data_IF_625153989270
#
_entry.id   IF_625153989270
#
_cell.length_a   1.000
_cell.length_b   1.000
_cell.length_c   1.000
_cell.angle_alpha   90.00
_cell.angle_beta   90.00
_cell.angle_gamma   90.00
#
_symmetry.space_group_name_H-M   'P 1'
#
loop_
_entity.id
_entity.type
_entity.pdbx_description
1 polymer ?
#
# COMPACT_ATOMS: atom_id res chain seq x y z
N UNK A 1 -15.19 -19.93 11.81
CA UNK A 1 -16.51 -18.83 11.78
C UNK A 1 -17.04 -18.60 10.51
N UNK A 2 -18.56 -19.19 10.84
CA UNK A 2 -19.40 -19.28 9.62
C UNK A 2 -20.12 -18.28 9.64
N UNK A 3 -20.03 -17.20 8.38
CA UNK A 3 -21.18 -16.01 7.88
C UNK A 3 -21.68 -16.02 6.92
N UNK A 4 -22.86 -16.11 6.96
CA UNK A 4 -23.71 -15.61 5.74
C UNK A 4 -23.87 -14.18 5.75
N UNK A 5 -23.49 -13.57 4.85
CA UNK A 5 -23.86 -12.29 4.30
C UNK A 5 -25.30 -12.76 3.43
N UNK A 6 -26.57 -12.05 3.47
CA UNK A 6 -27.33 -12.42 2.76
C UNK A 6 -27.97 -11.46 2.18
N UNK A 7 -28.47 -11.74 0.32
CA UNK A 7 -29.17 -10.83 -0.13
C UNK A 7 -28.54 -9.59 -0.63
N UNK A 8 -26.85 -9.21 -0.86
CA UNK A 8 -26.18 -8.28 -1.17
C UNK A 8 -25.94 -8.55 -2.44
N UNK A 9 -25.67 -7.35 -3.04
CA UNK A 9 -24.84 -7.41 -4.71
C UNK A 9 -23.59 -7.66 -4.55
N UNK A 10 -22.76 -8.35 -5.32
CA UNK A 10 -21.92 -8.36 -5.56
C UNK A 10 -20.58 -8.32 -6.45
N UNK A 11 -20.02 -7.07 -6.77
CA UNK A 11 -18.90 -6.64 -7.86
C UNK A 11 -18.16 -7.54 -7.46
N UNK A 12 -16.72 -8.17 -8.66
CA UNK A 12 -15.95 -8.23 -8.68
C UNK A 12 -15.60 -8.15 -10.20
N UNK A 13 -14.35 -8.60 -10.67
CA UNK A 13 -13.85 -8.76 -12.04
C UNK A 13 -14.82 -9.12 -12.58
N UNK A 14 -15.56 -10.51 -12.68
CA UNK A 14 -16.42 -11.12 -13.33
C UNK A 14 -17.87 -10.25 -13.59
N UNK A 15 -18.38 -9.09 -12.97
CA UNK A 15 -19.38 -8.49 -12.79
C UNK A 15 -19.99 -8.17 -11.98
N UNK A 16 -21.39 -7.40 -12.04
CA UNK A 16 -21.98 -7.71 -11.04
C UNK A 16 -23.32 -8.59 -10.90
N UNK A 17 -23.12 -9.24 -9.83
CA UNK A 17 -24.18 -10.25 -9.60
C UNK A 17 -25.79 -9.88 -8.43
N UNK A 18 -26.82 -9.80 -8.69
CA UNK A 18 -27.58 -9.41 -7.73
C UNK A 18 -28.20 -9.91 -6.85
N UNK A 19 -28.32 -9.18 -5.35
CA UNK A 19 -29.04 -10.18 -4.54
C UNK A 19 -28.78 -11.76 -4.35
N UNK A 20 -27.40 -11.83 -4.41
CA UNK A 20 -26.46 -12.95 -3.92
C UNK A 20 -26.12 -13.20 -2.38
N UNK A 21 -25.90 -14.21 -2.23
CA UNK A 21 -25.87 -14.69 -0.59
C UNK A 21 -24.02 -14.76 -0.65
N UNK A 22 -22.86 -14.67 0.19
CA UNK A 22 -21.64 -14.92 0.08
C UNK A 22 -21.83 -15.93 1.43
N UNK A 23 -21.24 -17.03 1.30
CA UNK A 23 -20.50 -17.61 2.61
C UNK A 23 -19.54 -18.31 3.02
N UNK A 24 -18.81 -17.68 3.91
CA UNK A 24 -17.59 -17.59 4.40
C UNK A 24 -17.62 -18.74 5.46
N UNK A 25 -16.43 -19.32 5.68
CA UNK A 25 -15.96 -20.35 6.45
C UNK A 25 -14.66 -20.96 6.46
N UNK A 26 -13.75 -20.88 8.06
CA UNK A 26 -12.52 -20.91 7.87
C UNK A 26 -11.45 -19.94 6.98
N UNK A 27 -12.56 -18.23 7.42
CA UNK A 27 -11.69 -17.30 7.02
C UNK A 27 -11.41 -17.39 5.20
N UNK A 28 -12.12 -18.39 4.23
CA UNK A 28 -12.65 -18.42 3.13
C UNK A 28 -13.90 -18.58 2.50
N UNK A 29 -13.82 -17.80 1.51
CA UNK A 29 -15.02 -17.88 0.96
C UNK A 29 -15.55 -19.04 0.62
N UNK A 30 -16.88 -19.44 0.99
CA UNK A 30 -17.21 -21.14 0.26
C UNK A 30 -17.54 -20.98 -0.74
N UNK A 31 -18.51 -20.23 -1.09
CA UNK A 31 -20.11 -20.12 -1.74
C UNK A 31 -20.09 -18.48 -2.43
N UNK A 32 -20.87 -18.26 -3.82
CA UNK A 32 -21.85 -16.75 -3.75
C UNK A 32 -22.32 -17.27 -4.54
N UNK A 33 -23.54 -17.11 -4.25
CA UNK A 33 -24.43 -17.98 -5.17
C UNK A 33 -26.47 -16.73 -4.36
N UNK A 34 -26.93 -17.38 -5.16
CA UNK A 34 -28.56 -16.85 -5.51
C UNK A 34 -29.33 -17.54 -4.09
N UNK A 35 -28.44 -18.96 -4.10
CA UNK A 35 -29.38 -19.68 -2.89
C UNK A 35 -28.47 -19.78 -1.98
N UNK A 36 -29.26 -19.95 -0.79
CA UNK A 36 -29.00 -20.44 0.63
C UNK A 36 -28.46 -21.67 0.95
N UNK A 37 -27.26 -22.08 0.82
CA UNK A 37 -26.70 -23.47 0.92
C UNK A 37 -27.33 -24.12 2.35
N UNK A 38 -27.76 -25.42 1.92
CA UNK A 38 -28.16 -25.89 3.44
C UNK A 38 -26.98 -26.67 3.89
N UNK A 39 -26.44 -25.32 4.86
CA UNK A 39 -25.29 -25.70 5.74
C UNK A 39 -25.56 -26.41 7.03
N UNK A 40 -25.23 -27.16 8.21
CA UNK A 40 -25.36 -27.31 9.01
C UNK A 40 -25.57 -26.33 10.20
N UNK A 41 -24.92 -25.65 10.18
CA UNK A 41 -24.22 -24.08 10.96
C UNK A 41 -24.04 -22.89 10.59
N UNK A 42 -24.78 -21.70 10.87
CA UNK A 42 -24.13 -20.46 11.01
C UNK A 42 -24.04 -19.52 11.70
N UNK A 43 -22.47 -19.28 11.80
CA UNK A 43 -22.13 -18.51 13.21
C UNK A 43 -23.24 -17.09 13.42
N UNK A 44 -23.10 -16.37 12.36
CA UNK A 44 -23.52 -15.32 12.21
C UNK A 44 -24.06 -14.64 10.54
N UNK A 45 -25.36 -14.32 10.88
CA UNK A 45 -26.57 -13.78 9.49
C UNK A 45 -25.59 -12.15 9.86
N UNK A 46 -25.53 -11.61 8.25
CA UNK A 46 -25.06 -10.33 7.80
C UNK A 46 -26.28 -9.92 6.68
N UNK A 47 -27.06 -8.46 7.46
CA UNK A 47 -28.21 -8.74 6.08
C UNK A 47 -27.48 -7.50 4.92
N UNK A 48 -27.46 -7.85 3.60
CA UNK A 48 -26.99 -7.83 2.66
C UNK A 48 -27.88 -6.77 1.98
N UNK A 49 -29.16 -6.93 1.97
CA UNK A 49 -30.11 -6.00 1.21
C UNK A 49 -29.69 -4.51 1.30
N UNK A 50 -30.31 -4.24 0.19
CA UNK A 50 -29.40 -2.77 -0.54
C UNK A 50 -27.86 -2.33 -0.46
N UNK A 51 -27.01 -3.49 -0.24
CA UNK A 51 -25.81 -3.17 -0.09
C UNK A 51 -24.77 -3.64 -0.98
N UNK A 52 -23.71 -3.46 -1.68
CA UNK A 52 -22.51 -3.76 -2.43
C UNK A 52 -21.25 -4.50 -1.86
N UNK A 53 -21.27 -5.79 -1.93
CA UNK A 53 -20.21 -6.47 -1.87
C UNK A 53 -19.45 -6.69 -2.49
N UNK A 54 -17.93 -6.11 -2.53
CA UNK A 54 -16.30 -5.34 -2.79
C UNK A 54 -15.25 -6.76 -2.74
N UNK A 55 -14.68 -7.09 -3.35
CA UNK A 55 -13.17 -7.61 -2.76
C UNK A 55 -12.66 -6.17 -2.00
N UNK A 56 -11.88 -6.97 -1.07
CA UNK A 56 -10.86 -5.76 -0.29
C UNK A 56 -9.97 -5.19 -1.02
N UNK A 57 -9.87 -3.61 -0.49
CA UNK A 57 -8.74 -3.17 -1.26
C UNK A 57 -7.49 -3.22 -0.68
N UNK A 58 -6.92 -2.98 -1.62
CA UNK A 58 -4.93 -3.29 -1.30
C UNK A 58 -3.98 -2.07 -1.35
N UNK A 59 -4.12 -1.89 -0.28
CA UNK A 59 -3.32 -0.64 -0.35
C UNK A 59 -1.44 -0.74 -0.72
N UNK A 60 -1.30 -0.95 -1.86
CA UNK A 60 0.24 -1.54 -2.40
C UNK A 60 1.78 -0.62 -1.87
N UNK A 61 1.46 0.38 -1.61
CA UNK A 61 2.71 0.84 -0.61
C UNK A 61 1.77 2.10 -0.13
N UNK A 62 2.44 2.36 1.19
CA UNK A 62 2.41 3.47 2.58
C UNK A 62 3.24 3.44 3.38
N UNK A 63 3.36 4.49 4.22
CA UNK A 63 4.35 4.42 5.35
C UNK A 63 3.21 4.94 6.47
N UNK A 64 3.08 3.88 7.33
CA UNK A 64 2.28 4.31 8.72
C UNK A 64 2.98 4.72 9.54
N UNK A 65 4.32 4.99 9.99
CA UNK A 65 5.29 5.18 10.80
C UNK A 65 5.33 6.95 10.64
N UNK A 66 4.78 7.26 9.63
CA UNK A 66 5.11 9.10 9.61
C UNK A 66 3.85 9.15 9.90
N UNK A 67 3.00 9.01 9.92
CA UNK A 67 1.73 10.01 10.46
C UNK A 67 1.59 10.43 11.33
N UNK A 68 2.40 10.40 12.34
CA UNK A 68 2.22 12.17 13.71
C UNK A 68 2.58 13.31 13.85
N UNK A 69 3.58 13.51 12.31
CA UNK A 69 3.48 14.35 11.88
C UNK A 69 3.62 14.96 10.34
N UNK A 70 2.42 13.88 9.89
CA UNK A 70 1.93 14.58 8.60
C UNK A 70 1.14 15.98 8.46
N UNK A 71 0.88 16.84 9.20
CA UNK A 71 0.17 18.17 8.84
C UNK A 71 1.55 18.99 9.68
N UNK A 72 2.73 18.65 9.68
CA UNK A 72 3.69 19.59 10.44
C UNK A 72 4.66 20.41 9.30
N UNK A 73 4.29 19.50 8.12
CA UNK A 73 5.41 19.97 6.87
C UNK A 73 5.19 20.81 6.23
N UNK A 74 5.39 22.04 5.91
CA UNK A 74 5.03 22.87 4.75
C UNK A 74 4.65 22.32 3.24
N UNK A 75 3.87 22.57 2.82
CA UNK A 75 3.55 21.79 1.14
C UNK A 75 4.08 22.59 0.37
N UNK A 76 4.81 23.26 0.28
CA UNK A 76 5.58 23.81 -0.32
C UNK A 76 6.92 23.45 -0.16
N UNK A 77 7.73 22.85 0.92
CA UNK A 77 8.68 22.48 0.98
C UNK A 77 9.13 21.15 -0.67
N UNK A 78 10.49 21.78 -0.96
CA UNK A 78 10.90 21.03 -2.14
C UNK A 78 11.49 19.51 -1.59
N UNK A 79 12.04 18.60 -2.17
CA UNK A 79 11.94 17.18 -1.87
C UNK A 79 13.64 17.57 -1.09
N UNK A 80 14.28 17.86 -0.96
CA UNK A 80 15.50 18.23 -0.53
C UNK A 80 15.76 18.70 0.62
N UNK A 81 14.65 19.44 0.81
CA UNK A 81 14.46 20.12 1.91
C UNK A 81 13.49 19.30 2.97
N UNK A 82 12.38 19.18 2.68
CA UNK A 82 11.34 18.24 3.05
C UNK A 82 12.09 16.84 4.14
N UNK A 83 12.87 16.50 3.11
CA UNK A 83 13.71 15.17 3.56
C UNK A 83 14.67 15.51 4.70
N UNK A 84 15.61 16.40 4.53
CA UNK A 84 16.61 16.87 5.76
C UNK A 84 16.01 17.37 6.70
N UNK A 85 15.43 18.31 6.81
CA UNK A 85 14.59 19.50 7.61
C UNK A 85 13.10 19.29 8.37
N UNK A 86 12.61 18.14 8.00
CA UNK A 86 11.71 17.49 8.48
C UNK A 86 11.86 15.74 9.01
N UNK A 87 11.33 15.18 7.91
CA UNK A 87 11.81 13.64 7.59
C UNK A 87 12.54 13.06 8.62
N UNK A 88 13.88 13.34 8.50
CA UNK A 88 14.89 12.90 9.27
C UNK A 88 14.98 13.02 10.73
N UNK A 89 14.44 14.49 10.85
CA UNK A 89 14.68 14.94 12.00
C UNK A 89 13.61 14.13 12.79
N UNK A 90 12.25 13.95 12.22
CA UNK A 90 11.18 13.14 12.63
C UNK A 90 11.76 11.53 13.14
N UNK A 91 11.89 10.58 12.26
CA UNK A 91 12.40 9.56 12.30
C UNK A 91 13.60 9.58 13.16
N UNK A 92 14.19 10.48 13.39
CA UNK A 92 15.39 10.71 15.25
C UNK A 92 14.48 10.88 16.36
N UNK A 93 13.45 11.54 16.22
CA UNK A 93 12.89 11.57 17.34
C UNK A 93 11.71 10.35 18.22
N UNK A 94 11.14 9.81 16.44
CA UNK A 94 10.65 8.73 16.71
C UNK A 94 10.56 7.27 17.51
N UNK A 95 9.84 7.24 19.01
CA UNK A 95 9.87 6.28 19.37
C UNK A 95 9.62 4.23 19.05
N UNK A 96 9.99 3.60 19.63
CA UNK A 96 8.93 2.48 18.89
C UNK A 96 7.36 2.16 19.32
N UNK A 97 7.12 3.12 20.20
CA UNK A 97 5.65 3.37 20.88
C UNK A 97 5.03 4.22 20.21
N UNK A 98 6.01 5.20 19.66
CA UNK A 98 5.33 6.03 18.50
C UNK A 98 5.06 5.49 17.45
N UNK A 99 6.20 4.63 17.21
CA UNK A 99 5.54 4.04 15.42
C UNK A 99 4.21 3.32 15.57
N UNK A 100 4.20 2.31 17.00
CA UNK A 100 2.96 1.67 17.22
C UNK A 100 1.32 1.87 17.12
N UNK A 101 1.65 3.50 17.51
CA UNK A 101 0.57 4.05 17.67
C UNK A 101 0.21 4.96 16.05
N UNK A 102 1.25 5.66 15.80
CA UNK A 102 0.80 6.21 14.44
C UNK A 102 0.76 5.24 13.25
N UNK A 103 1.19 3.69 13.61
CA UNK A 103 0.40 2.65 12.82
C UNK A 103 -0.63 2.23 13.02
N UNK A 104 -1.33 2.33 14.10
CA UNK A 104 -2.40 1.54 14.72
C UNK A 104 -3.54 2.76 14.17
N UNK A 105 -3.03 3.93 14.06
CA UNK A 105 -3.92 4.92 13.74
C UNK A 105 -3.93 5.03 12.01
N UNK A 106 -2.68 4.87 11.09
CA UNK A 106 -3.07 4.48 10.29
C UNK A 106 -4.00 3.33 9.26
N UNK A 107 -3.89 2.31 10.23
CA UNK A 107 -4.23 1.32 10.01
C UNK A 107 -5.96 1.30 10.42
N UNK A 108 -6.25 1.66 11.32
CA UNK A 108 -7.39 2.11 11.75
C UNK A 108 -8.53 3.11 10.51
N UNK A 109 -7.67 4.13 9.86
CA UNK A 109 -7.91 4.58 8.92
C UNK A 109 -7.84 4.34 7.56
N UNK A 110 -7.42 3.39 7.39
CA UNK A 110 -7.03 2.33 6.06
C UNK A 110 -8.40 1.46 6.18
N UNK A 111 -8.85 0.46 7.38
CA UNK A 111 -10.18 -0.15 7.34
C UNK A 111 -11.03 0.90 7.22
N UNK A 112 -11.29 1.61 8.14
CA UNK A 112 -12.21 3.01 7.59
C UNK A 112 -12.53 2.96 6.39
N UNK A 113 -11.82 2.90 5.08
CA UNK A 113 -11.35 3.00 3.75
C UNK A 113 -11.96 2.29 3.26
N UNK A 114 -12.23 1.04 3.79
CA UNK A 114 -12.00 -0.51 2.99
C UNK A 114 -11.10 -1.15 2.37
N UNK A 115 -9.60 -0.41 3.22
CA UNK A 115 -8.79 -1.20 2.89
C UNK A 115 -8.43 -2.48 3.80
N UNK A 116 -8.57 -4.21 3.08
CA UNK A 116 -8.02 -5.05 3.71
C UNK A 116 -6.57 -5.71 4.43
N UNK A 117 -6.47 -5.07 3.29
CA UNK A 117 -4.49 -5.58 3.23
C UNK A 117 -3.58 -4.04 2.98
N UNK A 118 -2.60 -4.15 3.51
CA UNK A 118 -1.48 -3.01 2.81
C UNK A 118 -0.35 -3.42 3.18
N UNK A 119 0.87 -2.45 2.10
CA UNK A 119 2.03 -3.39 2.25
C UNK A 119 3.26 -2.04 2.38
N UNK A 120 3.95 -1.92 3.40
CA UNK A 120 4.71 -0.53 4.16
C UNK A 120 6.42 -1.35 3.73
N UNK A 121 6.69 0.16 3.54
CA UNK A 121 7.47 -0.41 2.85
C UNK A 121 8.85 0.97 3.96
N UNK A 122 10.05 0.24 4.56
CA UNK A 122 11.31 0.99 5.03
C UNK A 122 10.86 1.25 6.84
N UNK A 123 10.25 0.74 7.06
CA UNK A 123 9.66 0.85 8.56
C UNK A 123 11.28 0.79 9.74
N UNK A 124 11.39 1.64 10.78
CA UNK A 124 12.05 1.97 11.37
C UNK A 124 11.61 0.42 12.55
N UNK A 125 10.80 0.65 12.67
CA UNK A 125 10.09 0.15 14.33
C UNK A 125 9.32 -1.31 13.49
N UNK A 126 9.56 -2.16 12.63
CA UNK A 126 8.85 -3.04 11.96
C UNK A 126 8.04 -4.39 12.59
N UNK A 127 8.38 -4.31 14.16
CA UNK A 127 7.59 -5.88 14.85
C UNK A 127 6.43 -4.80 15.89
N UNK A 128 6.80 -3.43 16.08
CA UNK A 128 5.63 -2.68 16.92
C UNK A 128 4.44 -2.13 15.54
N UNK A 129 5.19 -2.18 14.45
CA UNK A 129 3.75 -2.11 13.26
C UNK A 129 3.46 -3.62 13.20
N UNK A 130 3.60 -4.46 12.72
CA UNK A 130 3.04 -6.19 13.46
C UNK A 130 2.20 -6.17 14.30
N UNK A 131 2.73 -4.88 14.98
CA UNK A 131 2.14 -5.65 16.54
C UNK A 131 0.49 -4.82 16.27
N UNK A 132 0.94 -3.52 16.07
CA UNK A 132 -0.34 -3.02 15.70
C UNK A 132 -1.19 -3.48 14.72
N UNK A 133 -0.86 -3.93 13.67
CA UNK A 133 -1.85 -5.00 12.53
C UNK A 133 -2.61 -6.27 12.82
N UNK A 134 -1.63 -6.81 13.92
CA UNK A 134 -2.23 -8.01 14.27
C UNK A 134 -3.55 -7.58 15.89
N UNK A 135 -3.16 -6.72 16.17
CA UNK A 135 -4.32 -5.66 17.43
C UNK A 135 -5.54 -5.28 16.40
N UNK A 136 -5.65 -4.45 15.36
CA UNK A 136 -6.53 -4.20 14.52
C UNK A 136 -7.21 -5.35 13.21
N UNK A 137 -6.07 -6.14 12.93
CA UNK A 137 -6.97 -7.01 12.55
C UNK A 137 -6.69 -6.92 11.16
N UNK A 138 -6.22 -6.11 10.55
CA UNK A 138 -5.99 -5.96 9.40
C UNK A 138 -4.36 -6.87 8.58
N UNK A 139 -4.58 -7.33 7.27
CA UNK A 139 -3.44 -7.92 6.27
C UNK A 139 -2.43 -6.78 6.13
N UNK A 140 -1.40 -7.33 6.28
CA UNK A 140 -0.41 -6.35 6.48
C UNK A 140 1.38 -7.14 5.45
N UNK A 141 1.81 -6.49 5.01
CA UNK A 141 3.28 -6.75 4.37
C UNK A 141 4.19 -5.73 5.30
N UNK A 142 5.25 -6.05 5.79
CA UNK A 142 6.24 -4.53 6.56
C UNK A 142 7.51 -5.23 6.15
N UNK A 143 8.20 -4.27 5.70
CA UNK A 143 9.40 -3.84 5.46
C UNK A 143 10.01 -3.07 6.35
N UNK A 144 11.46 -3.39 6.90
CA UNK A 144 12.45 -2.34 7.58
C UNK A 144 13.27 -1.91 6.71
N UNK A 145 13.44 -0.93 7.05
CA UNK A 145 14.03 0.66 6.84
C UNK A 145 15.53 -0.11 6.71
N UNK A 146 16.21 -0.69 5.25
CA UNK A 146 17.49 -0.26 5.18
C UNK A 146 18.03 0.21 4.11
N UNK A 147 19.06 1.04 4.69
CA UNK A 147 20.16 1.25 3.55
C UNK A 147 21.80 1.25 4.38
N UNK A 148 22.91 1.17 3.03
CA UNK A 148 24.10 1.10 3.91
C UNK A 148 25.16 2.06 3.38
N UNK A 149 24.60 2.98 2.64
CA UNK A 149 25.34 4.47 2.18
C UNK A 149 25.06 5.92 2.63
N UNK A 150 25.25 6.69 3.12
CA UNK A 150 25.08 8.05 2.58
C UNK A 150 23.66 8.71 3.64
N UNK A 151 23.57 7.69 4.41
CA UNK A 151 22.46 7.83 5.61
C UNK A 151 22.86 8.43 6.97
N UNK A 152 22.04 8.62 7.85
CA UNK A 152 22.28 8.73 9.26
C UNK A 152 21.67 7.55 9.77
N UNK A 153 20.78 6.39 9.11
CA UNK A 153 20.43 5.38 9.55
C UNK A 153 21.32 4.49 8.03
N UNK A 154 22.53 4.97 8.17
CA UNK A 154 22.75 3.70 7.24
C UNK A 154 23.45 2.56 8.24
N UNK A 155 23.61 1.34 7.94
CA UNK A 155 24.07 0.12 8.70
C UNK A 155 25.24 -0.45 7.48
N UNK A 156 26.04 -1.29 8.44
CA UNK A 156 26.73 -2.32 7.80
C UNK A 156 26.07 -3.51 6.97
N UNK A 157 26.56 -3.56 5.51
CA UNK A 157 25.26 -4.37 4.30
C UNK A 157 25.23 -6.07 5.27
N UNK A 158 25.97 -6.39 6.03
CA UNK A 158 26.21 -7.67 6.32
C UNK A 158 24.63 -7.53 7.55
N UNK A 159 24.68 -6.41 8.56
CA UNK A 159 23.92 -5.77 9.46
C UNK A 159 22.43 -6.07 8.82
N UNK A 160 22.77 -5.49 7.18
CA UNK A 160 20.83 -5.00 7.16
C UNK A 160 20.32 -5.98 6.80
N UNK A 161 21.28 -7.25 6.00
CA UNK A 161 20.70 -8.57 5.76
C UNK A 161 20.53 -9.21 6.73
N UNK A 162 21.17 -9.35 7.62
CA UNK A 162 21.08 -10.31 9.20
C UNK A 162 19.94 -10.00 9.52
N UNK A 163 19.41 -8.46 9.97
CA UNK A 163 17.91 -7.98 10.73
C UNK A 163 17.06 -8.21 9.39
N UNK A 164 17.02 -8.03 8.25
CA UNK A 164 15.80 -8.10 7.46
C UNK A 164 15.96 -10.00 7.27
N UNK A 165 16.65 -10.45 7.27
CA UNK A 165 16.53 -12.25 7.37
C UNK A 165 15.73 -12.53 8.75
N UNK A 166 16.16 -11.77 9.95
CA UNK A 166 15.77 -12.07 11.14
C UNK A 166 14.14 -11.30 11.05
N UNK A 167 13.71 -10.72 10.13
CA UNK A 167 12.75 -9.87 10.40
C UNK A 167 11.47 -10.93 9.48
N UNK A 168 11.96 -11.33 8.28
CA UNK A 168 11.73 -12.42 7.62
C UNK A 168 11.08 -13.80 8.04
N UNK A 169 11.59 -14.32 8.86
CA UNK A 169 11.92 -15.70 9.57
C UNK A 169 10.68 -15.33 10.83
N UNK A 170 10.57 -13.91 11.35
CA UNK A 170 9.95 -13.97 12.81
C UNK A 170 8.44 -13.61 12.40
N UNK A 171 8.22 -13.73 10.84
CA UNK A 171 6.85 -12.65 10.55
C UNK A 171 6.28 -13.85 9.33
N UNK A 172 7.36 -15.38 9.18
CA UNK A 172 7.11 -16.12 8.22
C UNK A 172 5.82 -16.87 8.71
N UNK A 173 5.45 -17.16 9.77
CA UNK A 173 4.73 -17.67 10.39
C UNK A 173 2.89 -16.86 10.19
N UNK A 174 2.78 -16.01 10.16
CA UNK A 174 1.72 -15.53 9.82
C UNK A 174 1.10 -15.58 8.87
N UNK A 175 -0.30 -15.70 8.51
CA UNK A 175 -0.97 -16.18 7.25
C UNK A 175 -1.09 -14.30 7.09
N UNK A 176 -1.62 -13.42 8.08
CA UNK A 176 -2.23 -12.45 8.03
C UNK A 176 -1.19 -11.16 7.85
N UNK A 177 -0.10 -11.09 8.95
CA UNK A 177 1.53 -10.07 8.91
C UNK A 177 2.63 -10.63 8.90
N UNK A 178 2.87 -10.36 7.32
CA UNK A 178 3.83 -10.90 6.77
C UNK A 178 5.26 -9.77 6.29
N UNK A 179 6.49 -10.37 6.37
CA UNK A 179 7.31 -9.28 5.97
C UNK A 179 7.76 -9.43 4.47
N UNK A 180 7.69 -8.70 3.79
CA UNK A 180 8.84 -8.05 2.74
C UNK A 180 10.38 -7.80 2.92
N UNK A 181 11.11 -8.07 1.73
CA UNK A 181 12.27 -8.02 1.71
C UNK A 181 12.49 -6.19 1.21
N UNK A 182 12.69 -5.09 1.91
CA UNK A 182 12.40 -3.62 1.74
C UNK A 182 13.92 -3.09 1.50
N UNK A 183 14.22 -2.21 0.89
CA UNK A 183 15.49 -1.21 0.36
C UNK A 183 15.03 0.22 0.37
N UNK A 184 15.77 1.02 0.75
CA UNK A 184 15.28 2.85 0.54
C UNK A 184 15.36 3.33 -0.89
N UNK A 185 16.62 2.54 -1.37
CA UNK A 185 16.17 3.13 -2.57
C UNK A 185 18.23 3.40 -3.43
N UNK A 186 18.24 3.33 -4.77
CA UNK A 186 19.44 2.64 -5.39
C UNK A 186 20.28 4.02 -4.99
N UNK A 187 20.50 5.40 -4.61
CA UNK A 187 20.86 6.12 -3.85
C UNK A 187 21.82 6.09 -2.54
N UNK A 188 20.87 5.34 -1.53
CA UNK A 188 21.35 4.96 -0.32
C UNK A 188 22.00 3.68 -0.12
N UNK A 189 21.94 2.49 -1.26
CA UNK A 189 21.85 1.29 -1.14
C UNK A 189 23.47 0.93 -2.25
N UNK A 190 24.33 -0.14 -1.52
CA UNK A 190 25.42 -0.79 -2.08
C UNK A 190 24.35 -1.99 -3.13
N UNK A 191 25.50 -2.30 -4.24
CA UNK A 191 25.07 -3.26 -5.07
C UNK A 191 25.13 -4.76 -4.12
N UNK A 192 25.99 -4.88 -3.29
CA UNK A 192 25.81 -5.65 -2.18
C UNK A 192 24.60 -6.28 -1.54
N UNK A 193 24.41 -5.28 -0.95
CA UNK A 193 23.14 -5.08 -0.53
C UNK A 193 21.81 -5.51 -1.05
N UNK A 194 21.44 -5.10 -2.31
CA UNK A 194 20.56 -4.91 -3.76
C UNK A 194 20.69 -6.75 -3.39
N UNK A 195 21.99 -7.38 -4.21
CA UNK A 195 21.97 -8.55 -4.28
C UNK A 195 21.46 -9.38 -3.05
N UNK A 196 22.06 -9.34 -1.97
CA UNK A 196 21.76 -10.07 -0.85
C UNK A 196 19.94 -9.78 -0.73
N UNK A 197 19.37 -8.88 -0.55
CA UNK A 197 18.01 -8.27 -0.82
C UNK A 197 16.82 -9.50 -1.67
N UNK A 198 17.90 -9.25 -2.88
CA UNK A 198 16.85 -10.28 -3.68
C UNK A 198 16.91 -11.91 -3.53
N UNK A 199 18.27 -12.47 -2.62
CA UNK A 199 18.58 -13.62 -2.50
C UNK A 199 17.30 -13.84 -1.54
N UNK A 200 17.40 -12.83 -0.85
CA UNK A 200 16.20 -13.10 1.18
C UNK A 200 14.75 -13.01 0.16
N UNK A 201 14.72 -12.44 -0.71
CA UNK A 201 13.23 -12.43 -1.00
C UNK A 201 12.79 -14.02 -1.71
N UNK A 202 13.89 -14.10 -2.47
CA UNK A 202 13.86 -15.52 -3.17
C UNK A 202 13.64 -16.71 -2.21
N UNK A 203 14.54 -16.70 -1.29
CA UNK A 203 14.64 -17.90 -0.31
C UNK A 203 13.11 -18.02 0.44
N UNK A 204 12.76 -16.55 0.67
CA UNK A 204 11.61 -16.50 1.92
C UNK A 204 10.42 -16.18 1.35
N UNK A 205 10.12 -16.57 -0.29
CA UNK A 205 9.36 -16.75 -1.26
C UNK A 205 8.24 -15.23 -0.82
N UNK A 206 9.16 -14.20 -0.72
CA UNK A 206 8.09 -12.53 -1.03
C UNK A 206 8.67 -11.56 -1.66
N UNK A 207 8.35 -10.24 -1.44
CA UNK A 207 8.83 -9.24 -2.58
C UNK A 207 9.87 -9.26 -2.22
N UNK A 208 10.59 -8.14 -3.11
CA UNK A 208 11.99 -7.36 -2.80
C UNK A 208 11.09 -6.01 -3.06
N UNK A 209 10.93 -4.87 -2.53
CA UNK A 209 10.67 -3.35 -3.02
C UNK A 209 11.60 -2.69 -2.48
N UNK A 210 11.69 -1.51 -3.46
CA UNK A 210 12.38 -0.48 -3.26
C UNK A 210 12.01 0.91 -4.21
N UNK A 211 11.97 1.96 -3.38
CA UNK A 211 11.89 3.50 -4.26
C UNK A 211 12.65 3.27 -5.13
N UNK A 212 12.41 3.80 -6.39
CA UNK A 212 12.98 3.87 -7.75
C UNK A 212 12.65 4.69 -8.72
N UNK A 213 13.55 5.80 -9.35
CA UNK A 213 13.40 6.83 -9.68
C UNK A 213 12.33 7.94 -9.30
N UNK A 214 12.35 7.71 -8.17
CA UNK A 214 11.24 7.99 -7.14
C UNK A 214 11.49 9.91 -7.37
N UNK A 215 11.79 10.77 -8.39
CA UNK A 215 12.14 12.05 -8.93
C UNK A 215 13.03 12.04 -10.12
N UNK A 216 13.44 13.52 -10.58
CA UNK A 216 14.52 13.14 -11.94
C UNK A 216 15.90 13.40 -10.79
N UNK A 217 15.57 13.90 -9.80
CA UNK A 217 17.12 14.15 -9.07
C UNK A 217 17.60 12.89 -8.70
N UNK A 218 16.49 12.08 -8.35
CA UNK A 218 17.04 10.22 -8.15
C UNK A 218 17.83 10.00 -8.92
N UNK A 219 17.12 9.79 -10.32
CA UNK A 219 17.55 10.01 -11.28
C UNK A 219 19.22 10.53 -11.32
N UNK A 220 19.06 11.89 -11.53
CA UNK A 220 20.62 12.22 -11.64
C UNK A 220 21.73 11.66 -10.94
N UNK A 221 21.62 11.56 -9.32
CA UNK A 221 21.87 10.87 -8.57
C UNK A 221 22.78 9.98 -8.79
N UNK A 222 21.67 8.65 -9.50
CA UNK A 222 21.79 7.25 -9.40
C UNK A 222 23.03 7.33 -10.81
N UNK A 223 22.86 8.36 -12.23
CA UNK A 223 23.60 8.18 -13.30
C UNK A 223 24.84 8.79 -13.06
N UNK A 224 24.96 9.68 -11.65
CA UNK A 224 26.27 10.32 -11.26
C UNK A 224 27.01 9.44 -10.91
N UNK A 225 26.50 8.31 -9.75
CA UNK A 225 27.01 7.46 -8.97
C UNK A 225 27.57 5.73 -9.94
N UNK A 226 26.39 5.90 -10.67
CA UNK A 226 26.94 4.68 -11.22
C UNK A 226 26.94 4.65 -12.91
N UNK A 227 27.22 5.61 -13.30
CA UNK A 227 27.08 5.62 -14.68
C UNK A 227 25.79 5.41 -15.45
N UNK A 228 24.30 4.87 -14.81
CA UNK A 228 23.59 4.39 -15.39
C UNK A 228 22.28 5.07 -14.68
N UNK A 229 21.33 5.02 -15.66
CA UNK A 229 19.78 5.55 -15.18
C UNK A 229 19.12 4.39 -13.91
N UNK A 230 18.68 4.07 -13.04
CA UNK A 230 18.01 3.37 -11.78
C UNK A 230 17.93 2.15 -11.91
N UNK A 231 17.02 1.68 -12.99
CA UNK A 231 16.16 0.77 -13.61
C UNK A 231 17.49 -0.15 -14.21
N UNK A 232 18.12 0.78 -15.12
CA UNK A 232 19.48 0.05 -15.64
C UNK A 232 20.72 -0.10 -15.06
N UNK A 233 20.80 0.38 -13.98
CA UNK A 233 21.85 -0.28 -13.13
C UNK A 233 21.19 -1.64 -12.16
N UNK A 234 20.08 -1.28 -12.06
CA UNK A 234 19.40 -2.51 -10.82
C UNK A 234 19.31 -4.02 -12.06
N UNK A 235 18.91 -3.73 -13.57
CA UNK A 235 18.94 -4.82 -14.24
C UNK A 235 20.37 -5.43 -14.46
N UNK A 236 21.40 -4.21 -14.23
CA UNK A 236 22.33 -5.48 -14.26
C UNK A 236 22.93 -6.06 -13.44
N UNK A 237 22.50 -5.39 -12.23
CA UNK A 237 22.92 -6.57 -10.96
C UNK A 237 21.97 -7.72 -9.90
N UNK A 238 21.14 -7.95 -10.98
CA UNK A 238 20.14 -8.95 -11.15
C UNK A 238 19.36 -8.58 -10.05
N UNK A 239 19.12 -7.51 -9.90
CA UNK A 239 17.62 -6.91 -8.88
C UNK A 239 16.47 -7.13 -9.36
N UNK A 240 16.30 -6.93 -10.47
CA UNK A 240 14.75 -6.74 -11.53
C UNK A 240 14.42 -8.33 -11.86
N UNK A 241 13.76 -8.79 -10.99
CA UNK A 241 12.67 -9.98 -11.21
C UNK A 241 10.94 -9.52 -10.89
N UNK A 242 10.90 -11.05 -11.22
CA UNK A 242 9.42 -11.24 -11.21
C UNK A 242 8.45 -10.91 -9.42
N UNK A 243 9.89 -10.98 -8.47
CA UNK A 243 9.54 -11.10 -7.13
C UNK A 243 9.88 -8.98 -6.68
N UNK A 244 10.53 -8.47 -7.79
CA UNK A 244 11.07 -7.04 -7.58
C UNK A 244 10.04 -6.01 -7.57
N UNK A 245 8.75 -5.00 -6.38
CA UNK A 245 8.03 -4.13 -6.73
C UNK A 245 8.77 -2.72 -6.51
N UNK A 246 9.03 -2.22 -7.86
CA UNK A 246 8.96 -0.67 -7.44
C UNK A 246 7.91 -0.03 -7.12
N UNK A 247 8.47 1.02 -5.91
CA UNK A 247 7.83 1.87 -5.60
C UNK A 247 7.67 3.32 -6.49
N UNK A 248 6.76 3.61 -6.92
CA UNK A 248 6.97 5.00 -7.72
C UNK A 248 6.87 4.79 -9.52
N UNK A 249 8.20 4.86 -9.50
CA UNK A 249 9.00 5.01 -11.18
C UNK A 249 8.11 5.92 -11.98
N UNK A 250 8.67 6.97 -11.40
CA UNK A 250 8.18 8.59 -11.94
C UNK A 250 9.07 9.34 -12.91
N UNK A 251 9.86 8.60 -13.06
CA UNK A 251 11.28 9.29 -14.26
C UNK A 251 11.67 7.91 -14.84
N UNK A 252 11.36 7.50 -16.09
CA UNK A 252 11.23 6.33 -16.29
C UNK A 252 12.24 6.58 -17.99
N UNK A 253 12.89 5.91 -18.22
CA UNK A 253 13.35 6.23 -20.33
C UNK A 253 12.30 4.59 -20.87
N UNK A 254 12.38 4.87 -22.22
CA UNK A 254 11.38 3.94 -23.09
C UNK A 254 12.40 2.36 -22.52
N UNK A 255 13.65 2.66 -22.63
CA UNK A 255 14.39 1.36 -21.84
C UNK A 255 14.20 0.88 -20.75
N UNK A 256 14.36 1.55 -19.73
CA UNK A 256 13.57 1.10 -18.36
C UNK A 256 12.80 0.77 -17.78
N UNK A 257 11.61 1.04 -19.01
CA UNK A 257 9.93 0.21 -19.38
C UNK A 257 10.48 -1.04 -20.01
N UNK A 258 11.02 -1.14 -20.74
CA UNK A 258 11.55 -2.77 -21.80
C UNK A 258 12.24 -3.40 -20.54
N UNK A 259 12.67 -2.60 -20.06
CA UNK A 259 13.35 -3.43 -18.82
C UNK A 259 12.67 -4.14 -17.44
N UNK A 260 12.03 -3.39 -17.17
CA UNK A 260 10.97 -3.49 -16.24
C UNK A 260 9.76 -4.33 -16.53
N UNK A 261 9.28 -4.74 -17.96
CA UNK A 261 8.22 -5.63 -18.33
C UNK A 261 9.17 -6.76 -18.91
N UNK A 262 10.35 -6.91 -19.49
CA UNK A 262 11.06 -7.88 -19.29
C UNK A 262 11.71 -8.74 -17.99
N UNK A 263 11.42 -8.60 -17.25
CA UNK A 263 12.19 -9.05 -15.94
C UNK A 263 10.84 -9.48 -15.17
N UNK A 264 9.62 -9.18 -15.45
CA UNK A 264 8.14 -8.58 -14.97
C UNK A 264 8.10 -8.43 -13.72
N UNK A 265 8.85 -7.24 -12.97
CA UNK A 265 8.76 -6.45 -12.56
C UNK A 265 7.50 -5.83 -12.29
N UNK A 266 7.02 -5.76 -11.12
CA UNK A 266 5.56 -5.02 -10.70
C UNK A 266 6.26 -3.27 -10.17
N UNK A 267 5.16 -2.89 -10.15
CA UNK A 267 5.03 -1.08 -9.73
C UNK A 267 3.97 -0.89 -8.78
N UNK A 268 3.98 -0.19 -7.71
CA UNK A 268 3.34 0.43 -7.11
C UNK A 268 3.19 1.81 -7.26
N UNK A 269 2.38 2.17 -7.78
CA UNK A 269 2.06 3.68 -8.75
C UNK A 269 1.42 4.42 -7.35
N UNK A 270 2.12 5.51 -6.91
CA UNK A 270 1.57 6.28 -6.36
C UNK A 270 0.75 8.04 -6.18
N UNK A 271 0.22 8.08 -7.47
CA UNK A 271 -0.12 9.37 -8.40
C UNK A 271 -0.18 10.41 -7.21
N UNK A 272 -0.70 10.11 -6.57
CA UNK A 272 -1.37 11.58 -5.28
C UNK A 272 0.25 11.88 -4.69
N UNK A 273 1.37 11.53 -3.83
CA UNK A 273 2.23 11.58 -3.64
C UNK A 273 3.15 12.23 -4.61
N UNK A 274 2.98 11.97 -5.98
CA UNK A 274 3.95 12.34 -6.86
C UNK A 274 2.91 13.69 -7.46
N UNK A 275 1.95 14.28 -7.50
CA UNK A 275 1.66 15.58 -8.04
C UNK A 275 1.70 16.01 -6.62
N UNK A 276 1.01 15.87 -5.64
CA UNK A 276 1.06 17.27 -4.50
C UNK A 276 2.93 17.23 -4.09
N UNK A 277 4.10 16.33 -4.25
CA UNK A 277 5.57 17.24 -4.17
C UNK A 277 6.19 17.37 -5.65
N UNK A 278 5.67 17.66 -6.40
CA UNK A 278 5.94 18.27 -8.17
C UNK A 278 7.31 17.01 -8.62
N UNK A 279 7.12 15.52 -8.43
CA UNK A 279 7.95 14.76 -8.67
C UNK A 279 8.00 14.33 -10.41
N UNK A 280 7.01 15.54 -11.09
CA UNK A 280 7.60 15.30 -12.54
C UNK A 280 6.70 14.62 -13.27
N UNK A 281 5.51 13.31 -12.61
CA UNK A 281 5.08 12.17 -13.09
C UNK A 281 4.13 12.65 -14.45
N UNK A 282 3.95 13.62 -15.11
CA UNK A 282 3.42 14.01 -16.61
C UNK A 282 5.05 14.13 -17.32
N UNK A 283 5.91 14.85 -17.13
CA UNK A 283 6.85 15.50 -17.96
C UNK A 283 8.19 14.76 -18.31
N UNK A 284 8.22 13.63 -16.69
CA UNK A 284 9.28 12.31 -16.98
C UNK A 284 8.77 10.78 -16.72
N UNK A 285 7.35 10.90 -16.32
CA UNK A 285 6.64 9.83 -16.31
C UNK A 285 6.73 8.60 -17.32
N UNK A 286 6.39 7.66 -17.28
CA UNK A 286 6.11 7.17 -18.45
C UNK A 286 4.92 6.14 -18.19
N UNK A 287 3.90 6.13 -17.54
CA UNK A 287 2.38 5.76 -16.97
C UNK A 287 2.00 5.10 -18.21
N UNK A 288 1.81 5.83 -19.54
CA UNK A 288 1.17 5.48 -20.35
C UNK A 288 1.45 4.02 -20.90
N UNK A 289 3.00 4.17 -21.05
CA UNK A 289 3.75 2.67 -21.84
C UNK A 289 3.86 1.90 -21.11
N UNK A 290 4.08 1.90 -19.70
CA UNK A 290 3.75 0.78 -18.71
C UNK A 290 2.55 0.64 -18.87
N UNK A 291 1.87 1.22 -18.73
CA UNK A 291 0.16 0.56 -18.96
C UNK A 291 -0.26 -0.38 -19.91
N UNK A 292 0.76 0.02 -21.67
CA UNK A 292 0.27 -0.21 -22.75
C UNK A 292 1.27 -1.31 -22.75
N UNK A 293 1.85 -1.81 -21.99
CA UNK A 293 3.28 -2.51 -22.44
C UNK A 293 2.65 -3.84 -21.30
N UNK A 294 1.44 -3.93 -20.67
CA UNK A 294 0.69 -4.56 -19.58
C UNK A 294 2.24 -4.74 -18.80
N UNK A 295 2.77 -3.97 -18.25
CA UNK A 295 3.35 -3.98 -17.20
C UNK A 295 2.53 -4.75 -15.94
N UNK A 296 3.01 -5.06 -14.90
CA UNK A 296 2.24 -5.84 -13.49
C UNK A 296 2.02 -4.27 -12.55
N UNK A 297 0.71 -3.26 -12.63
CA UNK A 297 0.67 -2.33 -11.86
C UNK A 297 -0.33 -2.54 -10.73
N UNK A 298 0.06 -1.92 -9.60
CA UNK A 298 -0.60 -1.66 -8.13
C UNK A 298 -0.99 -0.22 -7.95
N UNK A 299 -1.39 0.24 -7.19
CA UNK A 299 -1.71 1.45 -6.42
C UNK A 299 -1.50 1.57 -4.68
N UNK A 300 -0.86 2.38 -4.50
CA UNK A 300 -0.39 2.73 -2.87
C UNK A 300 -1.11 4.53 -2.74
N UNK A 301 -0.83 4.62 -1.67
CA UNK A 301 -1.40 5.92 -0.85
C UNK A 301 -0.43 7.08 -1.11
N UNK A 302 1.15 5.87 -0.43
CA UNK A 302 2.61 6.54 -0.04
C UNK A 302 1.82 7.02 1.30
N UNK A 303 3.25 7.94 1.90
CA UNK A 303 3.28 8.32 3.25
C UNK A 303 1.97 9.56 3.58
N UNK A 304 1.28 9.67 4.44
CA UNK A 304 0.35 10.69 5.08
C UNK A 304 0.99 12.12 5.13
N UNK A 305 2.72 12.40 5.36
CA UNK A 305 2.60 13.26 4.92
C UNK A 305 3.13 14.05 3.32
N UNK A 306 3.30 13.03 2.45
CA UNK A 306 2.89 13.73 0.73
C UNK A 306 1.89 13.64 0.18
N UNK A 307 1.04 12.85 0.92
CA UNK A 307 -0.52 12.64 0.53
C UNK A 307 -1.73 12.65 0.99
N UNK A 308 -1.50 12.89 2.56
CA UNK A 308 -2.62 12.86 3.39
C UNK A 308 -3.52 12.41 3.59
N UNK A 309 -3.93 11.06 2.81
CA UNK A 309 -5.11 9.94 3.20
C UNK A 309 -4.38 8.62 2.73
N UNK A 310 -5.27 7.62 3.43
CA UNK A 310 -5.40 6.26 3.52
C UNK A 310 -6.13 5.88 2.29
N UNK A 311 -6.87 6.44 1.31
CA UNK A 311 -7.96 6.28 0.33
C UNK A 311 -7.19 5.73 -0.82
N UNK A 312 -6.96 4.30 -1.36
CA UNK A 312 -6.88 4.18 -2.45
C UNK A 312 -7.14 4.28 -3.53
N UNK A 313 -8.64 4.53 -3.82
CA UNK A 313 -9.83 4.73 -4.59
C UNK A 313 -9.25 6.15 -5.55
N UNK A 314 -9.15 7.21 -4.28
CA UNK A 314 -8.65 8.31 -4.37
C UNK A 314 -7.16 8.63 -5.23
N UNK A 315 -6.47 7.67 -4.87
CA UNK A 315 -5.09 7.05 -5.49
C UNK A 315 -5.46 6.84 -6.93
N UNK A 316 -6.28 5.78 -7.34
CA UNK A 316 -6.75 5.35 -8.35
C UNK A 316 -7.53 6.25 -9.37
N UNK A 317 -8.25 6.68 -8.95
CA UNK A 317 -8.90 8.19 -9.63
C UNK A 317 -7.78 8.87 -9.91
N UNK A 318 -6.98 9.55 -9.65
CA UNK A 318 -5.61 10.25 -9.84
C UNK A 318 -5.00 9.47 -10.85
N UNK A 319 -4.55 7.95 -11.02
CA UNK A 319 -3.89 7.40 -11.91
C UNK A 319 -4.87 7.21 -13.44
N UNK A 320 -6.23 7.28 -13.12
CA UNK A 320 -7.24 6.95 -13.86
C UNK A 320 -7.06 8.20 -14.84
N UNK A 321 -7.03 9.64 -14.25
CA UNK A 321 -7.43 10.98 -15.13
C UNK A 321 -6.04 11.32 -15.74
N UNK A 322 -5.16 11.47 -14.61
CA UNK A 322 -3.88 11.03 -15.41
C UNK A 322 -3.16 10.80 -16.75
N UNK A 323 -3.77 9.71 -16.46
CA UNK A 323 -3.24 8.20 -17.79
C UNK A 323 -4.18 9.27 -18.88
N UNK A 324 -5.36 9.32 -19.07
CA UNK A 324 -6.45 9.37 -19.66
C UNK A 324 -5.92 11.24 -20.53
N UNK A 325 -5.99 11.56 -19.77
CA UNK A 325 -5.55 12.97 -20.14
C UNK A 325 -4.08 13.12 -20.69
N UNK A 326 -2.83 12.73 -20.02
CA UNK A 326 -1.96 12.23 -20.96
C UNK A 326 -1.85 11.52 -22.53
N UNK A 327 -2.47 10.53 -22.11
CA UNK A 327 -2.64 9.38 -23.52
C UNK A 327 -3.55 10.06 -24.39
N UNK A 328 -4.17 11.36 -24.10
CA UNK A 328 -5.45 12.14 -24.79
C UNK A 328 -6.58 10.87 -25.19
N UNK A 329 -6.61 9.80 -24.30
CA UNK A 329 -7.01 8.76 -24.69
C UNK A 329 -8.38 7.88 -23.41
N UNK A 330 -9.64 8.34 -23.77
CA UNK A 330 -10.22 7.80 -22.22
C UNK A 330 -10.77 6.34 -21.75
N UNK A 331 -10.14 6.00 -23.03
CA UNK A 331 -10.20 4.57 -22.58
C UNK A 331 -8.81 3.51 -21.80
N UNK A 332 -7.84 3.85 -21.63
CA UNK A 332 -6.28 3.72 -21.36
C UNK A 332 -6.14 3.07 -20.25
N UNK A 333 -6.70 3.96 -19.11
CA UNK A 333 -7.09 3.04 -17.63
C UNK A 333 -9.02 3.88 -17.72
N UNK A 334 -9.78 2.71 -17.45
CA UNK A 334 -11.02 2.72 -17.15
C UNK A 334 -11.02 2.36 -15.63
N UNK A 335 -12.71 2.52 -15.66
CA UNK A 335 -12.87 2.02 -13.90
C UNK A 335 -12.52 0.41 -13.69
N UNK A 336 -12.69 -0.48 -14.47
CA UNK A 336 -12.68 -1.51 -14.61
C UNK A 336 -11.13 -1.73 -13.83
N UNK A 337 -10.53 -1.18 -14.96
CA UNK A 337 -8.91 -1.25 -14.67
C UNK A 337 -8.25 -0.71 -13.31
N UNK A 338 -8.60 0.27 -13.00
CA UNK A 338 -8.22 0.97 -11.68
C UNK A 338 -8.58 -0.21 -10.43
N UNK A 339 -10.14 -0.59 -10.69
CA UNK A 339 -10.33 -1.40 -9.69
C UNK A 339 -9.74 -2.87 -9.39
N UNK A 340 -9.56 -2.65 -11.02
CA UNK A 340 -8.12 -4.02 -10.96
C UNK A 340 -7.08 -3.85 -10.21
N UNK A 341 -6.22 -2.54 -10.38
CA UNK A 341 -4.97 -2.35 -9.81
C UNK A 341 -5.30 -2.00 -8.44
N UNK A 342 -6.57 -2.22 -7.68
CA UNK A 342 -6.64 -2.21 -5.73
C UNK A 342 -7.28 -3.15 -5.45
N UNK A 343 -7.50 -4.60 -6.19
CA UNK A 343 -7.86 -5.16 -6.18
C UNK A 343 -6.85 -6.91 -6.69
N UNK A 344 -7.27 -7.60 -7.62
CA UNK A 344 -7.04 -8.96 -8.19
C UNK A 344 -5.29 -8.80 -8.57
N UNK A 345 -5.11 -7.17 -9.46
CA UNK A 345 -3.85 -6.93 -9.78
C UNK A 345 -2.72 -6.96 -8.70
N UNK A 346 -3.00 -5.78 -7.80
CA UNK A 346 -2.69 -6.38 -6.31
C UNK A 346 -2.36 -7.33 -5.75
N UNK A 347 -3.29 -8.42 -5.35
CA UNK A 347 -3.30 -9.97 -5.27
C UNK A 347 -2.46 -10.48 -5.44
N UNK A 348 -2.46 -10.36 -7.12
CA UNK A 348 -1.12 -11.42 -7.86
C UNK A 348 -0.17 -11.01 -7.82
N UNK A 349 0.51 -9.39 -7.50
CA UNK A 349 1.67 -9.04 -7.11
C UNK A 349 1.97 -9.60 -5.89
N UNK A 350 0.93 -9.53 -4.71
CA UNK A 350 1.43 -10.07 -3.45
C UNK A 350 1.08 -11.71 -2.98
N UNK A 351 0.90 -12.35 -4.08
CA UNK A 351 0.82 -13.88 -4.22
C UNK A 351 -0.39 -13.86 -3.37
N UNK A 352 -1.19 -13.32 -2.89
CA UNK A 352 -2.40 -13.53 -1.77
C UNK A 352 -3.05 -14.28 -2.77
N UNK A 353 -4.24 -14.87 -2.45
CA UNK A 353 -5.69 -15.75 -2.99
C UNK A 353 -7.10 -14.55 -2.45
N UNK A 354 -6.55 -13.61 -2.63
CA UNK A 354 -7.54 -12.46 -2.25
C UNK A 354 -7.88 -12.00 -3.88
N UNK A 355 -8.61 -10.63 -3.86
CA UNK A 355 -9.09 -9.67 -4.54
C UNK A 355 -10.17 -10.00 -5.71
N UNK A 356 -10.86 -11.24 -5.01
CA UNK A 356 -12.30 -11.81 -6.08
C UNK A 356 -13.01 -12.24 -5.19
N UNK A 357 -14.33 -11.99 -5.22
CA UNK A 357 -15.26 -12.81 -4.02
C UNK A 357 -16.14 -14.61 -5.01
N UNK A 358 -15.06 -15.19 -4.86
CA UNK A 358 -15.55 -16.60 -5.68
C UNK A 358 -15.17 -17.90 -4.72
N UNK A 359 -15.41 -18.75 -5.00
CA UNK A 359 -15.03 -19.99 -3.86
C UNK A 359 -13.52 -20.41 -3.92
N UNK A 360 -12.91 -20.75 -2.00
CA UNK A 360 -11.70 -21.28 -2.45
C UNK A 360 -10.96 -19.59 -1.81
N UNK A 361 -11.26 -18.78 -2.19
CA UNK A 361 -11.06 -17.27 -2.10
C UNK A 361 -10.67 -16.70 -1.04
N UNK A 362 -9.39 -16.22 0.09
CA UNK A 362 -9.51 -14.92 1.38
C UNK A 362 -10.56 -14.88 1.32
N UNK A 363 -11.85 -14.83 2.53
CA UNK A 363 -12.66 -13.55 2.63
C UNK A 363 -11.82 -12.47 3.26
N UNK A 364 -11.59 -11.56 2.21
CA UNK A 364 -11.00 -10.04 2.60
C UNK A 364 -12.20 -9.73 1.13
N UNK A 365 -13.19 -9.23 1.83
CA UNK A 365 -14.84 -7.96 1.40
C UNK A 365 -14.94 -6.37 2.21
N UNK A 366 -15.54 -5.89 1.60
CA UNK A 366 -15.92 -4.79 2.18
C UNK A 366 -17.24 -4.84 1.84
N UNK A 367 -18.64 -4.66 2.54
CA UNK A 367 -19.58 -4.01 2.08
C UNK A 367 -19.78 -2.65 2.00
N UNK A 368 -20.92 -2.20 1.32
CA UNK A 368 -20.71 -0.69 0.72
C UNK A 368 -22.30 -0.54 0.79
N UNK A 369 -23.06 1.06 1.64
CA UNK A 369 -24.36 1.51 1.10
C UNK A 369 -24.54 1.86 -0.18
N UNK A 370 -25.68 1.37 -0.59
CA UNK A 370 -25.90 1.49 -2.10
C UNK A 370 -26.34 3.15 -2.28
N UNK A 371 -25.16 3.99 -2.04
CA UNK A 371 -26.08 5.11 -1.71
C UNK A 371 -26.21 5.26 -3.12
N UNK A 372 -27.17 6.82 -4.00
CA UNK A 372 -27.71 7.15 -5.02
C UNK A 372 -26.41 7.10 -6.46
N UNK A 373 -25.79 6.83 -6.72
CA UNK A 373 -24.77 6.84 -7.22
C UNK A 373 -24.68 5.05 -8.09
N UNK A 374 -24.90 4.16 -7.26
CA UNK A 374 -24.70 2.82 -7.14
C UNK A 374 -26.04 2.11 -7.55
N UNK A 375 -27.16 3.11 -8.04
CA UNK A 375 -28.39 2.50 -8.17
C UNK A 375 -28.89 2.09 -9.59
N UNK A 376 -28.01 2.79 -10.21
CA UNK A 376 -27.59 3.07 -11.62
C UNK A 376 -26.15 3.13 -12.30
N UNK A 377 -26.90 2.46 -13.49
CA UNK A 377 -25.38 2.35 -14.90
C UNK A 377 -24.50 1.74 -14.04
N UNK A 378 -23.33 1.69 -14.58
CA UNK A 378 -21.81 1.21 -14.13
C UNK A 378 -21.31 1.03 -12.97
N UNK A 379 -20.93 0.41 -12.50
CA UNK A 379 -20.91 -0.15 -10.82
C UNK A 379 -19.32 0.32 -10.42
N UNK A 380 -18.64 -0.23 -11.47
CA UNK A 380 -17.34 0.45 -11.58
C UNK A 380 -17.09 2.04 -11.67
N UNK A 381 -17.46 2.94 -12.58
CA UNK A 381 -17.56 4.36 -12.71
C UNK A 381 -18.12 4.87 -11.61
N UNK A 382 -19.28 3.88 -10.67
CA UNK A 382 -19.74 5.10 -10.07
C UNK A 382 -18.38 4.92 -8.38
N UNK A 383 -18.23 3.79 -8.56
CA UNK A 383 -17.11 3.78 -7.72
C UNK A 383 -15.48 4.47 -7.40
N UNK A 384 -15.45 4.66 -8.51
CA UNK A 384 -14.06 5.38 -8.62
C UNK A 384 -14.57 7.21 -9.21
N UNK A 385 -15.70 7.55 -9.76
CA UNK A 385 -15.68 8.60 -10.13
C UNK A 385 -16.75 9.42 -9.58
N UNK A 386 -17.66 9.17 -8.82
CA UNK A 386 -18.59 9.49 -7.92
C UNK A 386 -17.86 9.61 -6.44
N UNK A 387 -18.73 10.05 -5.57
CA UNK A 387 -18.78 10.50 -4.49
C UNK A 387 -18.56 8.83 -3.38
N UNK A 388 -17.83 8.73 -2.37
CA UNK A 388 -17.89 7.40 -2.44
C UNK A 388 -18.79 6.69 -1.41
N UNK A 389 -19.09 5.43 -1.82
CA UNK A 389 -20.15 5.16 -0.72
C UNK A 389 -19.81 4.73 0.54
N UNK A 390 -20.25 5.23 1.38
CA UNK A 390 -20.34 4.80 3.04
C UNK A 390 -19.92 3.12 3.32
N UNK A 391 -18.76 2.80 3.82
CA UNK A 391 -18.70 1.68 4.30
C UNK A 391 -19.46 1.15 5.98
N UNK A 392 -20.13 -0.28 4.97
CA UNK A 392 -20.80 -0.50 6.69
C UNK A 392 -20.05 -1.54 7.46
N UNK A 393 -19.50 -2.14 6.13
CA UNK A 393 -18.86 -3.56 6.95
C UNK A 393 -17.04 -4.00 6.46
N UNK A 394 -16.03 -4.26 6.85
CA UNK A 394 -15.00 -4.95 6.64
C UNK A 394 -14.70 -6.15 7.20
N UNK A 395 -14.01 -6.99 6.43
CA UNK A 395 -14.07 -8.14 6.61
C UNK A 395 -12.04 -8.48 6.45
N UNK A 396 -11.87 -9.17 7.25
CA UNK A 396 -10.16 -9.26 6.68
C UNK A 396 -9.77 -10.65 6.94
N UNK A 397 -9.96 -11.91 6.34
CA UNK A 397 -9.39 -13.42 6.41
C UNK A 397 -10.64 -14.16 7.07
N UNK A 398 -12.12 -13.36 6.89
CA UNK A 398 -13.55 -14.23 7.22
C UNK A 398 -13.74 -13.55 8.58
N UNK A 399 -12.93 -12.58 9.14
CA UNK A 399 -13.32 -11.99 10.45
C UNK A 399 -13.64 -10.68 10.34
N UNK A 400 -15.16 -10.00 10.98
CA UNK A 400 -15.51 -8.62 10.30
C UNK A 400 -14.48 -8.18 11.36
N UNK A 401 -13.65 -6.60 11.30
CA UNK A 401 -13.08 -5.88 12.04
C UNK A 401 -13.71 -4.39 12.06
N UNK A 402 -14.63 -4.30 10.78
CA UNK A 402 -15.39 -2.85 10.95
C UNK A 402 -16.86 -3.23 10.80
N UNK A 403 -17.39 -2.45 11.38
CA UNK A 403 -18.94 -2.96 11.09
C UNK A 403 -19.79 -1.71 11.83
N UNK A 404 -20.85 -0.91 10.69
CA UNK A 404 -21.78 0.27 11.32
C UNK A 404 -20.83 1.27 12.03
N UNK A 405 -19.93 1.86 11.51
CA UNK A 405 -19.24 2.81 11.50
C UNK A 405 -18.00 2.62 12.76
N UNK A 406 -18.14 1.73 13.27
CA UNK A 406 -17.43 0.78 14.40
C UNK A 406 -16.21 -0.01 14.24
N UNK A 407 -14.63 0.29 14.80
CA UNK A 407 -13.51 -0.79 14.56
C UNK A 407 -14.32 -1.38 15.26
N UNK A 408 -13.86 -2.90 15.22
CA UNK A 408 -14.31 -3.84 16.29
C UNK A 408 -13.37 -4.50 17.60
N UNK A 409 -11.96 -4.67 16.89
CA UNK A 409 -10.78 -4.45 17.67
C UNK A 409 -10.06 -3.85 18.53
N UNK A 410 -10.50 -2.55 18.51
CA UNK A 410 -9.59 -1.19 18.84
C UNK A 410 -10.79 -0.27 19.14
N UNK A 411 -10.50 0.80 20.51
CA UNK A 411 -10.73 1.52 20.86
C UNK A 411 -10.31 2.62 20.31
N UNK A 412 -10.84 3.54 19.02
CA UNK A 412 -10.41 4.26 18.48
C UNK A 412 -10.61 5.68 19.27
N UNK A 413 -11.25 5.80 19.88
CA UNK A 413 -10.50 7.26 20.98
C UNK A 413 -9.87 7.14 21.81
N UNK A 414 -8.88 5.80 22.34
CA UNK A 414 -8.03 5.38 22.75
C UNK A 414 -6.71 5.99 21.79
N UNK A 415 -6.74 5.64 20.67
CA UNK A 415 -6.03 5.74 19.41
C UNK A 415 -5.71 7.15 19.32
N UNK A 416 -7.13 7.76 19.51
CA UNK A 416 -6.90 9.23 18.87
C UNK A 416 -6.44 10.07 20.04
N UNK A 417 -6.14 9.83 21.60
CA UNK A 417 -5.90 10.34 22.86
C UNK A 417 -4.25 10.09 22.71
N UNK A 418 -3.83 8.83 22.01
CA UNK A 418 -2.23 8.39 22.18
C UNK A 418 -1.65 9.06 21.13
N UNK A 419 -2.24 9.42 19.78
CA UNK A 419 -1.93 10.08 18.75
C UNK A 419 -1.67 11.28 19.21
N UNK A 420 -3.19 12.00 19.36
CA UNK A 420 -2.79 13.49 20.04
C UNK A 420 -1.17 14.14 20.64
N UNK A 421 -1.14 13.38 21.55
CA UNK A 421 -0.16 13.17 23.26
C UNK A 421 1.23 13.04 22.58
N UNK A 422 1.62 12.26 21.26
CA UNK A 422 2.78 11.99 20.88
C UNK A 422 3.00 12.87 19.69
N UNK A 423 2.00 12.95 18.62
CA UNK A 423 2.17 14.29 17.47
C UNK A 423 2.58 15.40 17.98
N UNK A 424 1.87 15.89 19.28
CA UNK A 424 2.47 17.55 19.91
C UNK A 424 4.10 17.00 20.72
N UNK A 425 4.56 15.95 21.02
CA UNK A 425 6.01 15.58 21.39
C UNK A 425 6.51 15.36 20.16
N UNK A 426 6.53 14.73 19.30
CA UNK A 426 7.30 15.05 18.57
C UNK A 426 7.64 16.15 17.59
N UNK A 427 6.02 17.07 17.47
CA UNK A 427 6.43 17.94 16.93
C UNK A 427 7.43 19.02 17.39
N UNK A 428 6.91 19.57 18.86
CA UNK A 428 7.91 19.60 20.14
C UNK A 428 9.77 19.48 19.33
N UNK A 429 10.01 18.20 19.64
CA UNK A 429 10.96 17.87 19.17
C UNK A 429 11.85 18.11 17.84
N UNK A 430 10.57 18.11 16.76
CA UNK A 430 11.45 18.18 16.02
C UNK A 430 11.72 19.91 15.29
N UNK A 431 11.05 20.63 16.18
CA UNK A 431 10.72 22.01 15.78
C UNK A 431 11.72 22.61 16.75
N UNK A 432 12.63 22.43 18.06
CA UNK A 432 13.24 22.46 18.86
C UNK A 432 14.81 22.21 18.51
N UNK A 433 14.89 21.02 17.67
CA UNK A 433 16.20 20.52 16.91
C UNK A 433 16.54 21.33 15.71
N UNK A 434 15.08 21.80 15.06
CA UNK A 434 14.92 22.37 13.79
C UNK A 434 16.00 23.86 13.79
N UNK A 435 16.06 24.27 15.13
CA UNK A 435 17.19 25.58 15.40
C UNK A 435 18.46 25.52 15.66
N UNK A 436 19.02 24.30 15.52
CA UNK A 436 20.27 23.58 15.43
C UNK A 436 21.22 24.35 14.41
N UNK A 437 21.64 25.93 14.94
CA UNK A 437 22.47 27.01 14.17
C UNK A 437 23.95 26.43 13.94
N UNK A 438 24.02 24.83 14.50
CA UNK A 438 25.40 24.52 14.16
C UNK A 438 25.99 23.23 13.20
N UNK A 439 25.27 23.47 11.91
CA UNK A 439 25.79 22.82 11.24
C UNK A 439 26.27 23.91 10.04
N UNK A 440 27.75 24.60 10.26
CA UNK A 440 28.38 25.37 9.83
C UNK A 440 28.60 24.55 7.99
#
# INVERSE_FOLDING_TARGET
MAVLIRDADVLDLSGLRKNSNIFVDDGRIVQVSSDIPAFSKIDYVIEGKGKLAIPGLINAHVHTEETLFANSIPDTANHIEWFQNYALPYYGALTQEDAYWSTLFSQALMLMHGVTCYADSANLWPLADAKAAERCGIRAFIGMWNCDLNTPFARPTDKCLEQMENLLRKLSKSTKVRAIASLIGVNTCSDELYKGTIALAKKHKTLATSHEASGHEDVVKCVKRTGKRPIEHLASIGFLTRQTLISHATDLSDKEVRLIKANDCAIAACPVTELKKGKGLWKFGKLVQLISSNVRICVGTDNANSSNNFDPIKSALFLSLLAKDYALNPSIVNARSAFCFLTKCASDIFSLNTGVLQPNFIADLVLLEKEPFLLFGDPYQALLFCDQPKIDLVMVGGEVVYLNGKLLKIDFNEVLKEVEKRSQRIAKRVLDHGHCKNCS
#
